data_IF_418067068754
#
_entry.id   IF_418067068754
#
_cell.length_a   1.000
_cell.length_b   1.000
_cell.length_c   1.000
_cell.angle_alpha   90.00
_cell.angle_beta   90.00
_cell.angle_gamma   90.00
#
_symmetry.space_group_name_H-M   'P 1'
#
loop_
_entity.id
_entity.type
_entity.pdbx_description
1 polymer ?
#
# COMPACT_ATOMS: atom_id res chain seq x y z
N UNK A 1 4.00 5.21 -22.57
CA UNK A 1 3.62 6.96 -21.55
C UNK A 1 2.95 6.83 -20.45
N UNK A 2 3.54 5.63 -19.22
CA UNK A 2 3.07 6.16 -18.09
C UNK A 2 3.64 6.85 -17.48
N UNK A 3 2.68 7.48 -16.72
CA UNK A 3 3.59 8.94 -16.72
C UNK A 3 3.81 8.94 -15.09
N UNK A 4 5.16 8.90 -14.37
CA UNK A 4 5.94 9.29 -13.56
C UNK A 4 4.90 9.67 -12.82
N UNK A 5 3.97 10.79 -12.60
CA UNK A 5 2.94 10.89 -11.46
C UNK A 5 1.93 9.87 -11.18
N UNK A 6 1.74 8.79 -12.60
CA UNK A 6 1.11 7.37 -11.60
C UNK A 6 2.02 6.91 -10.40
N UNK A 7 2.88 6.27 -10.79
CA UNK A 7 4.31 6.19 -9.75
C UNK A 7 4.34 6.98 -8.48
N UNK A 8 4.59 8.35 -8.54
CA UNK A 8 4.34 9.03 -7.65
C UNK A 8 3.64 8.86 -6.64
N UNK A 9 2.35 9.16 -7.02
CA UNK A 9 0.36 8.83 -6.70
C UNK A 9 0.51 7.19 -6.05
N UNK A 10 0.73 6.22 -6.32
CA UNK A 10 0.91 4.60 -5.86
C UNK A 10 1.88 4.88 -4.30
N UNK A 11 3.52 5.97 -4.49
CA UNK A 11 4.13 5.88 -3.43
C UNK A 11 3.20 6.51 -2.19
N UNK A 12 2.35 7.68 -2.76
CA UNK A 12 1.59 8.20 -1.59
C UNK A 12 0.60 7.94 -0.89
N UNK A 13 -0.45 6.90 -1.97
CA UNK A 13 -0.93 6.08 -1.47
C UNK A 13 -0.29 5.47 -0.45
N UNK A 14 0.64 4.32 -0.67
CA UNK A 14 1.32 3.51 -0.07
C UNK A 14 1.96 4.21 1.58
N UNK A 15 2.14 5.52 1.28
CA UNK A 15 2.82 5.94 2.26
C UNK A 15 1.60 6.34 3.60
N UNK A 16 0.42 6.90 2.93
CA UNK A 16 -0.90 7.16 3.54
C UNK A 16 -1.13 6.05 4.20
N UNK A 17 -1.84 4.98 3.09
CA UNK A 17 -2.29 4.08 4.11
C UNK A 17 -1.01 3.13 5.34
N UNK A 18 0.23 3.19 5.11
CA UNK A 18 1.16 3.06 6.39
C UNK A 18 1.34 3.87 7.40
N UNK A 19 1.07 4.91 7.32
CA UNK A 19 0.51 6.11 8.46
C UNK A 19 -0.69 5.73 8.98
N UNK A 20 -1.68 5.30 8.15
CA UNK A 20 -3.39 4.91 8.71
C UNK A 20 -3.17 3.84 9.55
N UNK A 21 -2.72 2.86 8.89
CA UNK A 21 -2.22 1.30 9.40
C UNK A 21 -1.69 1.63 10.79
N UNK A 22 -0.78 2.51 10.90
CA UNK A 22 0.66 2.17 12.38
C UNK A 22 -0.68 3.23 13.53
N UNK A 23 -1.09 3.90 12.95
CA UNK A 23 -2.18 5.09 14.40
C UNK A 23 -3.38 4.18 14.23
N UNK A 24 -4.16 2.98 13.77
CA UNK A 24 -5.02 2.15 13.76
C UNK A 24 -4.29 1.08 14.68
N UNK A 25 -3.24 0.06 14.48
CA UNK A 25 -2.43 -0.49 15.24
C UNK A 25 -2.08 0.41 16.59
N UNK A 26 -1.72 1.76 16.93
CA UNK A 26 -1.25 2.25 18.39
C UNK A 26 -2.97 2.56 18.97
N UNK A 27 -4.26 2.40 18.00
CA UNK A 27 -5.59 2.75 18.89
C UNK A 27 -5.90 0.95 19.48
N UNK A 28 -5.08 -0.24 18.81
CA UNK A 28 -5.48 -1.26 19.17
C UNK A 28 -5.01 -1.35 20.51
N UNK A 29 -3.51 -0.91 20.94
CA UNK A 29 -2.89 -1.04 22.19
C UNK A 29 -3.21 -0.36 23.35
N UNK A 30 -3.87 1.06 22.51
CA UNK A 30 -4.79 2.19 23.89
C UNK A 30 -6.03 0.98 23.84
N UNK A 31 -7.27 0.59 23.44
CA UNK A 31 -8.48 -0.05 23.47
C UNK A 31 -8.00 -1.16 24.14
N UNK A 32 -7.00 -2.20 24.01
CA UNK A 32 -6.55 -3.33 24.90
C UNK A 32 -6.57 -2.45 26.44
N UNK A 33 -5.64 -2.32 26.40
CA UNK A 33 -5.19 -1.38 28.14
C UNK A 33 -6.50 -0.82 28.61
N UNK A 34 -7.81 -0.24 27.61
CA UNK A 34 -8.97 0.26 28.01
C UNK A 34 -10.04 -1.36 28.11
N UNK A 35 -9.29 -2.30 28.46
CA UNK A 35 -10.13 -3.58 28.32
C UNK A 35 -11.69 -3.48 27.92
N UNK A 36 -11.66 -3.07 26.96
CA UNK A 36 -13.04 -3.09 25.66
C UNK A 36 -12.79 -3.76 24.51
N UNK A 37 -12.80 -5.47 24.92
CA UNK A 37 -12.56 -6.52 24.34
C UNK A 37 -13.76 -6.22 22.91
N UNK A 38 -15.13 -5.54 22.97
CA UNK A 38 -15.74 -5.01 21.47
C UNK A 38 -14.65 -4.55 20.53
N UNK A 39 -14.39 -3.28 20.99
CA UNK A 39 -13.51 -2.43 20.08
C UNK A 39 -12.13 -3.18 19.77
N UNK A 40 -11.11 -4.10 20.47
CA UNK A 40 -10.38 -4.46 20.33
C UNK A 40 -10.23 -5.79 19.13
N UNK A 41 -11.52 -5.85 18.97
CA UNK A 41 -12.43 -7.38 17.86
C UNK A 41 -12.21 -6.27 16.74
N UNK A 42 -13.18 -5.36 16.61
CA UNK A 42 -13.34 -4.70 15.32
C UNK A 42 -12.12 -4.18 14.63
N UNK A 43 -11.20 -3.63 15.32
CA UNK A 43 -9.98 -2.76 15.35
C UNK A 43 -8.91 -4.08 14.23
N UNK A 44 -8.80 -5.19 14.80
CA UNK A 44 -8.17 -6.44 14.36
C UNK A 44 -8.81 -6.93 12.56
N UNK A 45 -10.13 -6.83 12.08
CA UNK A 45 -10.96 -6.37 11.10
C UNK A 45 -10.79 -5.34 10.47
N UNK A 46 -10.54 -3.96 10.62
CA UNK A 46 -10.20 -3.25 10.23
C UNK A 46 -8.68 -3.32 9.90
N UNK A 47 -7.46 -3.89 10.64
CA UNK A 47 -6.21 -4.11 10.69
C UNK A 47 -5.93 -4.98 9.68
N UNK A 48 -6.80 -6.50 9.59
CA UNK A 48 -6.65 -6.63 8.49
C UNK A 48 -6.86 -6.22 6.86
N UNK A 49 -7.82 -5.80 6.76
CA UNK A 49 -8.41 -5.13 5.22
C UNK A 49 -7.04 -3.95 5.25
N UNK A 50 -6.27 -2.87 6.06
CA UNK A 50 -5.26 -2.52 6.04
C UNK A 50 -3.93 -3.64 5.21
N UNK A 51 -4.05 -4.77 5.99
CA UNK A 51 -3.17 -5.47 5.74
C UNK A 51 -3.36 -6.16 3.63
N UNK A 52 -4.51 -6.04 3.64
CA UNK A 52 -4.68 -6.42 2.35
C UNK A 52 -5.01 -5.50 1.00
N UNK A 53 -5.23 -4.07 1.94
CA UNK A 53 -5.23 -3.10 0.84
C UNK A 53 -3.71 -2.82 0.85
N UNK A 54 -2.49 -2.62 1.41
CA UNK A 54 -1.21 -3.06 1.16
C UNK A 54 -0.27 -3.77 0.33
N UNK A 55 -1.41 -5.06 0.67
CA UNK A 55 -0.69 -6.40 -0.73
C UNK A 55 -0.98 -5.53 -2.10
N UNK A 56 -2.02 -5.34 -2.48
CA UNK A 56 -3.07 -4.59 -3.40
C UNK A 56 -2.41 -3.51 -3.72
N UNK A 57 -1.77 -2.65 -3.16
CA UNK A 57 -1.27 -1.50 -3.59
C UNK A 57 0.83 -1.87 -3.77
N UNK A 58 1.05 -3.14 -3.04
CA UNK A 58 2.25 -3.58 -3.45
C UNK A 58 2.50 -4.33 -5.13
N UNK A 59 1.31 -4.98 -4.81
CA UNK A 59 1.01 -5.64 -6.19
C UNK A 59 1.10 -4.58 -7.27
N UNK A 60 0.25 -3.19 -7.59
CA UNK A 60 0.03 -2.38 -8.42
C UNK A 60 1.73 -1.82 -8.75
N UNK A 61 2.23 -1.63 -7.77
CA UNK A 61 3.56 -1.21 -7.56
C UNK A 61 4.47 -1.72 -8.59
N UNK A 62 4.41 -3.06 -8.52
CA UNK A 62 5.12 -4.07 -8.97
C UNK A 62 5.21 -4.29 -10.62
N UNK A 63 3.40 -4.52 -10.67
CA UNK A 63 2.74 -4.11 -11.91
C UNK A 63 3.01 -2.78 -13.01
N UNK A 64 3.34 -1.73 -12.34
CA UNK A 64 3.36 -0.83 -12.82
C UNK A 64 4.98 -0.64 -13.18
N UNK A 65 5.74 -1.51 -12.25
CA UNK A 65 7.32 -0.80 -12.47
C UNK A 65 7.94 -1.77 -13.48
N UNK A 66 7.29 -3.07 -13.55
CA UNK A 66 7.39 -4.48 -14.82
C UNK A 66 7.17 -3.82 -15.83
N UNK A 67 5.96 -2.64 -16.05
CA UNK A 67 5.23 -2.62 -17.23
C UNK A 67 6.23 -1.22 -17.99
N UNK A 68 7.02 -0.64 -16.78
CA UNK A 68 7.95 0.20 -17.18
C UNK A 68 9.27 -0.12 -17.63
N UNK A 69 9.95 -1.17 -16.93
CA UNK A 69 10.82 -1.99 -17.35
C UNK A 69 10.91 -2.54 -18.82
N UNK A 70 9.90 -2.87 -18.72
CA UNK A 70 9.52 -4.03 -20.69
C UNK A 70 9.19 -2.61 -21.71
N UNK A 71 8.59 -1.39 -21.10
CA UNK A 71 8.64 -0.26 -22.15
C UNK A 71 10.37 0.43 -22.62
N UNK A 72 11.32 0.09 -21.45
CA UNK A 72 12.62 1.10 -22.05
C UNK A 72 13.20 -0.13 -22.63
N UNK A 73 13.07 -1.81 -22.53
CA UNK A 73 13.46 -2.80 -22.97
C UNK A 73 13.35 -2.47 -24.83
N UNK A 74 11.59 -2.77 -24.61
CA UNK A 74 11.61 -2.14 -25.97
C UNK A 74 11.60 -1.21 -26.90
N UNK A 75 12.25 0.17 -25.86
CA UNK A 75 12.87 1.11 -26.88
C UNK A 75 13.80 1.37 -26.81
N UNK A 76 14.57 0.70 -25.93
CA UNK A 76 16.45 0.63 -26.66
C UNK A 76 16.55 -0.86 -27.76
N UNK A 77 15.20 -1.49 -28.24
CA UNK A 77 15.56 -2.61 -29.14
C UNK A 77 15.14 -2.20 -30.51
N UNK A 78 14.40 -1.04 -30.32
CA UNK A 78 14.11 -0.20 -32.02
C UNK A 78 15.15 0.50 -32.19
N UNK A 79 16.01 0.85 -31.52
CA UNK A 79 16.96 1.91 -31.77
C UNK A 79 18.47 1.01 -32.28
N UNK A 80 18.70 0.06 -32.46
CA UNK A 80 19.69 -0.92 -33.02
C UNK A 80 18.84 -1.44 -34.31
#
# INVERSE_FOLDING_TARGET
MISNKVISTLLATLAILVTSCAVLMGFQVLLGALHDTAAARALQWIGFGCVILLVIDVLLLVVALSARVLEHDQHNSNDS
#
